data_IF_981161886930
#
_entry.id   IF_981161886930
#
_cell.length_a   1.000
_cell.length_b   1.000
_cell.length_c   1.000
_cell.angle_alpha   90.00
_cell.angle_beta   90.00
_cell.angle_gamma   90.00
#
_symmetry.space_group_name_H-M   'P 1'
#
loop_
_entity.id
_entity.type
_entity.pdbx_description
1 polymer ?
#
# COMPACT_ATOMS: atom_id res chain seq x y z
N UNK A 1 -2.92 -11.99 3.36
CA UNK A 1 -3.78 -11.18 2.74
C UNK A 1 -3.13 -10.71 1.86
N UNK A 2 -3.90 -10.71 0.36
CA UNK A 2 -3.32 -10.34 -0.56
C UNK A 2 -3.26 -8.93 -0.76
N UNK A 3 -2.88 -8.12 -1.67
CA UNK A 3 -2.78 -6.77 -1.61
C UNK A 3 -3.35 -5.69 -1.77
N UNK A 4 -4.66 -6.29 -2.64
CA UNK A 4 -5.99 -5.78 -2.64
C UNK A 4 -6.86 -5.63 -1.37
N UNK A 5 -6.88 -6.80 -0.40
CA UNK A 5 -7.19 -7.25 0.83
C UNK A 5 -6.19 -6.13 1.81
N UNK A 6 -5.22 -5.94 2.07
CA UNK A 6 -4.23 -5.00 2.39
C UNK A 6 -5.10 -3.51 2.29
N UNK A 7 -5.41 -3.46 1.11
CA UNK A 7 -5.45 -1.87 0.84
C UNK A 7 -7.01 -1.37 1.45
N UNK A 8 -8.16 -2.61 1.22
CA UNK A 8 -9.22 -2.17 2.02
C UNK A 8 -9.09 -2.32 3.51
N UNK A 9 -8.30 -2.86 3.92
CA UNK A 9 -8.21 -2.45 5.45
C UNK A 9 -7.29 -1.26 5.94
N UNK A 10 -6.42 -1.07 5.33
CA UNK A 10 -5.73 0.80 5.33
C UNK A 10 -6.79 1.74 4.93
N UNK A 11 -7.75 1.41 4.07
CA UNK A 11 -8.27 2.35 3.84
C UNK A 11 -9.69 2.53 4.91
N UNK A 12 -10.09 1.67 5.68
CA UNK A 12 -11.44 1.72 6.51
C UNK A 12 -10.64 2.25 8.14
N UNK A 13 -9.03 1.61 8.04
CA UNK A 13 -8.60 2.22 9.47
C UNK A 13 -8.08 3.59 9.18
N UNK A 14 -7.82 3.90 8.19
CA UNK A 14 -7.64 5.73 7.75
C UNK A 14 -8.97 6.32 8.06
N UNK A 15 -9.77 6.05 7.54
CA UNK A 15 -11.35 6.37 7.88
C UNK A 15 -11.86 6.71 8.88
N UNK A 16 -11.45 5.58 9.84
CA UNK A 16 -11.94 5.54 11.14
C UNK A 16 -11.03 6.23 12.19
N UNK A 17 -9.52 6.16 11.63
CA UNK A 17 -8.68 7.48 12.25
C UNK A 17 -9.01 8.54 12.55
N UNK A 18 -9.34 9.38 10.93
CA UNK A 18 -9.41 10.49 10.52
C UNK A 18 -10.71 11.10 11.04
N UNK A 19 -11.75 10.03 11.26
CA UNK A 19 -12.86 10.49 11.95
C UNK A 19 -12.60 10.69 13.91
N UNK A 20 -11.89 10.05 14.08
CA UNK A 20 -11.61 10.18 15.56
C UNK A 20 -10.82 11.42 15.88
N UNK A 21 -11.83 11.84 17.07
CA UNK A 21 -11.24 13.45 17.10
C UNK A 21 -10.36 13.29 17.64
N UNK A 22 -9.01 14.67 17.43
CA UNK A 22 -7.49 14.64 17.33
C UNK A 22 -6.96 14.44 18.74
N UNK A 23 -8.00 14.44 20.07
CA UNK A 23 -7.40 14.28 21.78
C UNK A 23 -7.69 13.13 21.95
N UNK A 24 -8.66 12.05 21.46
CA UNK A 24 -9.00 10.89 21.28
C UNK A 24 -7.96 10.12 20.55
N UNK A 25 -7.16 10.77 19.67
CA UNK A 25 -6.55 9.76 18.04
C UNK A 25 -5.15 9.23 18.74
N UNK A 26 -5.52 7.35 18.96
CA UNK A 26 -4.04 6.53 19.43
C UNK A 26 -2.82 6.80 18.19
N UNK A 27 -1.78 7.47 18.87
CA UNK A 27 -0.45 7.51 18.00
C UNK A 27 0.14 5.88 17.84
N UNK A 28 -0.17 4.51 18.54
CA UNK A 28 -0.32 3.40 18.26
C UNK A 28 -0.70 3.07 16.57
N UNK A 29 -1.81 3.86 16.78
CA UNK A 29 -2.95 3.05 16.05
C UNK A 29 -2.42 3.80 14.31
N UNK A 30 -1.70 5.31 14.75
CA UNK A 30 -0.97 5.76 13.29
C UNK A 30 0.45 4.97 12.98
N UNK A 31 0.88 4.50 13.63
CA UNK A 31 1.88 4.00 13.31
C UNK A 31 1.84 2.77 12.69
N UNK A 32 0.78 1.70 12.80
CA UNK A 32 0.10 0.73 12.15
C UNK A 32 -0.47 0.83 10.82
N UNK A 33 -1.32 2.11 10.76
CA UNK A 33 -1.04 2.60 9.59
C UNK A 33 -0.35 2.63 8.54
N UNK A 34 0.60 3.33 9.45
CA UNK A 34 1.98 3.90 8.41
C UNK A 34 2.88 2.59 8.23
N UNK A 35 2.77 1.29 9.10
CA UNK A 35 3.43 0.12 8.78
C UNK A 35 2.47 -0.59 7.44
N UNK A 36 1.49 -0.53 7.82
CA UNK A 36 0.54 -1.07 6.78
C UNK A 36 0.74 -0.79 5.01
N UNK A 37 0.72 0.55 5.48
CA UNK A 37 0.95 1.66 3.94
C UNK A 37 2.31 0.86 3.20
N UNK A 38 3.29 1.20 4.32
CA UNK A 38 4.92 0.73 3.49
C UNK A 38 5.14 -0.19 3.30
N UNK A 39 4.44 -1.46 4.11
CA UNK A 39 3.93 -3.04 3.55
C UNK A 39 3.40 -2.69 1.44
N UNK A 40 2.13 -2.00 1.64
CA UNK A 40 1.52 -1.60 0.23
C UNK A 40 2.33 -1.55 -0.71
N UNK A 41 3.04 -0.29 -0.67
CA UNK A 41 3.97 0.18 -1.30
C UNK A 41 4.74 -0.48 -1.47
N UNK A 42 5.31 -1.36 -0.50
CA UNK A 42 6.93 -2.62 -0.68
C UNK A 42 6.53 -3.80 -1.56
N UNK A 43 5.07 -3.88 -1.78
CA UNK A 43 4.71 -5.28 -2.22
C UNK A 43 4.29 -5.09 -4.20
N UNK A 44 4.08 -3.57 -3.88
CA UNK A 44 3.42 -2.59 -5.28
C UNK A 44 5.13 -2.54 -6.23
N UNK A 45 5.96 -2.00 -5.24
CA UNK A 45 7.45 -2.30 -6.14
C UNK A 45 7.95 -3.00 -6.70
N UNK A 46 7.82 -4.36 -5.90
CA UNK A 46 8.16 -5.89 -5.94
C UNK A 46 7.47 -5.97 -6.81
N UNK A 47 5.83 -6.22 -7.07
CA UNK A 47 5.39 -6.35 -8.36
C UNK A 47 5.77 -5.35 -9.51
N UNK A 48 6.09 -4.55 -9.38
CA UNK A 48 6.01 -3.97 -10.85
C UNK A 48 7.81 -3.46 -11.16
N UNK A 49 8.78 -4.20 -10.33
CA UNK A 49 10.16 -4.37 -10.58
C UNK A 49 9.93 -5.78 -11.38
N UNK A 50 9.06 -6.60 -11.08
CA UNK A 50 9.01 -7.99 -11.39
C UNK A 50 8.46 -7.77 -12.79
N UNK A 51 7.56 -6.94 -13.35
CA UNK A 51 6.88 -7.11 -14.16
C UNK A 51 7.73 -6.09 -15.43
N UNK A 52 8.54 -5.52 -14.69
CA UNK A 52 9.33 -4.57 -15.67
C UNK A 52 10.43 -5.49 -16.07
N UNK A 53 11.18 -6.48 -15.71
CA UNK A 53 11.84 -7.22 -16.22
C UNK A 53 11.49 -8.66 -17.26
N UNK A 54 9.77 -8.46 -17.01
CA UNK A 54 9.45 -9.49 -18.03
C UNK A 54 9.13 -9.21 -19.16
N UNK A 55 8.86 -7.92 -19.69
CA UNK A 55 8.62 -7.20 -20.78
C UNK A 55 10.09 -7.45 -21.73
N UNK A 56 10.09 -8.48 -22.99
CA UNK A 56 11.48 -8.07 -23.45
C UNK A 56 11.14 -7.36 -24.57
N UNK A 57 12.29 -6.93 -24.86
CA UNK A 57 12.28 -5.74 -25.85
C UNK A 57 11.99 -6.20 -27.40
N UNK A 58 11.02 -6.76 -27.59
CA UNK A 58 10.43 -7.09 -28.92
C UNK A 58 9.45 -6.31 -29.61
N UNK A 59 9.89 -5.15 -29.81
CA UNK A 59 8.68 -3.92 -30.63
C UNK A 59 10.11 -2.74 -31.06
N UNK A 60 11.10 -3.33 -31.31
CA UNK A 60 11.99 -2.42 -31.94
C UNK A 60 12.57 -2.89 -33.05
N UNK A 61 11.73 -2.77 -34.06
CA UNK A 61 12.34 -3.12 -36.06
C UNK A 61 11.32 -2.51 -36.43
N UNK A 62 11.27 -1.56 -37.36
CA UNK A 62 10.85 -1.22 -38.16
C UNK A 62 11.21 -1.47 -39.74
#
# INVERSE_FOLDING_TARGET
>A
MSTAEKVVEYLEQADRYVRTPLWQRDPAEFKVLMALKAEIHKEWREHNACTKKAVPAAAASD
#
